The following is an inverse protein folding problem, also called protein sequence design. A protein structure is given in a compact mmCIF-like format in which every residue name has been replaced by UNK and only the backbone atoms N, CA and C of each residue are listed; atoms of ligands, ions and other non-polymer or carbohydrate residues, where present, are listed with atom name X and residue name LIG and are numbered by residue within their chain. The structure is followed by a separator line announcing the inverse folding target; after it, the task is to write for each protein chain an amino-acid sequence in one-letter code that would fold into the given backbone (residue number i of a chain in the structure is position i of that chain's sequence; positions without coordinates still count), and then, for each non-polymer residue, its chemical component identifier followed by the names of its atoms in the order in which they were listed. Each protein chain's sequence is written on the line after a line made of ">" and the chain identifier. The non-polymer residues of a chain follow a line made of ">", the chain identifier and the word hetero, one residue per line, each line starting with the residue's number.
data_IF_116307981329
#
_entry.id   IF_116307981329
#
_cell.length_a   1.000
_cell.length_b   1.000
_cell.length_c   1.000
_cell.angle_alpha   90.00
_cell.angle_beta   90.00
_cell.angle_gamma   90.00
#
_symmetry.space_group_name_H-M   'P 1'
#
loop_
_entity.id
_entity.type
_entity.pdbx_description
1 polymer ?
#
# COMPACT_ATOMS: atom_id res chain seq x y z
N UNK A 1 14.47 -3.50 4.52
CA UNK A 1 15.10 -4.55 5.02
C UNK A 1 16.28 -5.31 3.99
N UNK A 2 15.78 -5.76 3.10
CA UNK A 2 17.12 -6.20 2.38
C UNK A 2 18.38 -5.34 2.18
N UNK A 3 18.10 -3.97 1.94
CA UNK A 3 19.33 -3.07 2.12
C UNK A 3 20.10 -2.86 3.08
N UNK A 4 19.71 -3.11 4.35
CA UNK A 4 19.78 -2.83 5.15
C UNK A 4 20.57 -4.17 5.95
N UNK A 5 19.96 -5.66 5.66
CA UNK A 5 21.19 -6.55 5.85
C UNK A 5 21.79 -7.19 4.59
N UNK A 6 21.57 -6.79 3.59
CA UNK A 6 23.09 -7.20 2.69
C UNK A 6 23.41 -5.71 1.57
N UNK A 7 23.93 -5.01 2.71
CA UNK A 7 23.83 -3.60 1.12
C UNK A 7 25.41 -4.02 -0.04
N UNK A 8 24.67 -3.79 -0.83
CA UNK A 8 25.46 -3.95 -2.06
C UNK A 8 25.28 -4.72 -2.68
N UNK A 9 24.35 -5.92 -2.45
CA UNK A 9 24.05 -7.45 -3.17
C UNK A 9 22.78 -6.43 -4.13
N UNK A 10 22.99 -6.65 -5.33
CA UNK A 10 22.01 -6.17 -6.35
C UNK A 10 20.54 -7.52 -6.49
N UNK A 11 21.13 -8.55 -6.02
CA UNK A 11 20.58 -9.95 -6.40
C UNK A 11 19.00 -9.90 -5.36
N UNK A 12 19.71 -9.44 -3.95
CA UNK A 12 18.70 -9.76 -2.84
C UNK A 12 17.85 -8.37 -3.23
N UNK A 13 18.02 -7.03 -3.39
CA UNK A 13 17.63 -6.43 -4.11
C UNK A 13 16.50 -6.27 -4.82
N UNK A 14 16.99 -6.47 -6.03
CA UNK A 14 16.49 -7.23 -7.23
C UNK A 14 15.00 -8.19 -6.84
N UNK A 15 15.05 -9.48 -6.49
CA UNK A 15 14.52 -10.56 -5.42
C UNK A 15 13.73 -9.19 -4.70
N UNK A 16 13.71 -8.71 -3.77
CA UNK A 16 12.56 -7.66 -2.72
C UNK A 16 11.74 -7.42 -4.23
N UNK A 17 12.73 -6.53 -4.90
CA UNK A 17 11.18 -5.36 -5.24
C UNK A 17 10.75 -6.34 -6.52
N UNK A 18 10.75 -7.18 -7.11
CA UNK A 18 10.08 -8.46 -7.47
C UNK A 18 8.81 -9.34 -6.32
N UNK A 19 9.13 -9.91 -5.50
CA UNK A 19 8.33 -9.72 -4.45
C UNK A 19 7.23 -8.57 -4.22
N UNK A 20 7.92 -7.87 -3.82
CA UNK A 20 6.69 -6.45 -3.85
C UNK A 20 5.72 -6.02 -4.74
N UNK A 21 6.32 -6.09 -6.41
CA UNK A 21 5.50 -6.15 -7.18
C UNK A 21 4.44 -7.22 -7.50
N UNK A 22 5.17 -8.84 -6.99
CA UNK A 22 4.12 -9.47 -6.93
C UNK A 22 3.21 -9.62 -6.02
N UNK A 23 3.58 -8.79 -5.07
CA UNK A 23 2.43 -8.45 -4.11
C UNK A 23 0.81 -7.52 -3.94
N UNK A 24 1.89 -6.60 -4.60
CA UNK A 24 1.02 -5.26 -5.26
C UNK A 24 0.14 -5.12 -6.15
N UNK A 25 0.48 -6.42 -6.81
CA UNK A 25 -0.19 -6.31 -8.50
C UNK A 25 -1.82 -7.34 -8.20
N UNK A 26 -2.48 -8.15 -7.22
CA UNK A 26 -3.07 -8.37 -6.74
C UNK A 26 -3.95 -7.95 -5.77
N UNK A 27 -3.15 -7.41 -4.87
CA UNK A 27 -3.71 -6.40 -3.84
C UNK A 27 -4.47 -5.44 -4.39
N UNK A 28 -3.85 -4.17 -5.49
CA UNK A 28 -4.84 -3.88 -6.27
C UNK A 28 -5.42 -3.64 -6.72
N UNK A 29 -5.51 -4.63 -7.43
CA UNK A 29 -6.32 -5.09 -8.56
C UNK A 29 -7.93 -5.75 -7.24
N UNK A 30 -7.53 -6.28 -6.39
CA UNK A 30 -8.63 -7.07 -5.38
C UNK A 30 -9.54 -5.61 -4.70
N UNK A 31 -8.24 -4.57 -4.68
CA UNK A 31 -8.98 -3.54 -3.76
C UNK A 31 -10.06 -2.62 -4.50
N UNK A 32 -9.30 -2.50 -6.28
CA UNK A 32 -10.22 -1.49 -6.47
C UNK A 32 -11.43 -2.23 -7.32
N UNK A 33 -11.63 -3.84 -7.26
CA UNK A 33 -12.48 -4.84 -7.20
C UNK A 33 -13.80 -5.11 -5.82
N UNK A 34 -13.44 -4.61 -5.21
CA UNK A 34 -14.01 -4.30 -3.61
C UNK A 34 -14.79 -3.30 -3.86
N UNK A 35 -14.27 -2.05 -4.24
CA UNK A 35 -14.85 -0.86 -4.03
C UNK A 35 -15.88 -0.99 -4.86
N UNK A 36 -15.47 -1.29 -5.85
CA UNK A 36 -16.58 -1.57 -7.34
C UNK A 36 -18.08 -2.22 -6.59
N UNK A 37 -17.64 -3.42 -6.09
CA UNK A 37 -18.69 -4.27 -5.21
C UNK A 37 -19.48 -3.30 -3.88
N UNK A 38 -19.08 -2.83 -3.61
CA UNK A 38 -19.21 -1.89 -2.55
C UNK A 38 -20.90 -0.78 -3.03
N UNK A 39 -20.55 -0.45 -3.84
CA UNK A 39 -21.54 0.66 -4.68
C UNK A 39 -22.42 -0.10 -5.24
N UNK A 40 -24.05 0.78 -5.79
CA UNK A 40 -24.98 0.50 -6.95
C UNK A 40 -24.47 0.77 -7.95
N UNK A 41 -24.42 0.02 -8.87
CA UNK A 41 -24.23 0.12 -10.29
C UNK A 41 -23.97 1.89 -10.79
N UNK A 42 -25.13 2.72 -11.05
CA UNK A 42 -24.56 3.99 -10.98
C UNK A 42 -23.91 4.88 -10.51
N UNK A 43 -22.99 4.24 -9.60
CA UNK A 43 -22.16 5.24 -8.94
C UNK A 43 -20.52 4.31 -8.86
N UNK A 44 -20.62 3.69 -9.55
CA UNK A 44 -19.13 2.76 -10.08
C UNK A 44 -18.09 3.48 -10.34
N UNK A 45 -18.57 4.28 -11.15
CA UNK A 45 -17.61 5.12 -11.58
C UNK A 45 -16.50 6.29 -11.11
N UNK A 46 -17.65 7.13 -10.71
CA UNK A 46 -17.42 7.94 -8.99
C UNK A 46 -16.58 7.13 -7.92
N UNK A 47 -16.55 6.13 -7.08
CA UNK A 47 -16.15 4.92 -6.11
C UNK A 47 -14.12 5.47 -7.15
N UNK A 48 -14.38 4.57 -8.31
CA UNK A 48 -13.10 4.08 -8.81
C UNK A 48 -12.56 5.64 -9.32
N UNK A 49 -13.02 6.68 -9.90
CA UNK A 49 -12.52 8.44 -9.62
C UNK A 49 -12.11 8.31 -8.54
N UNK A 50 -12.45 8.47 -7.48
CA UNK A 50 -12.03 8.75 -5.99
C UNK A 50 -10.95 7.79 -5.27
N UNK A 51 -11.05 6.54 -5.48
CA UNK A 51 -10.31 5.16 -5.37
C UNK A 51 -8.80 6.09 -6.01
N UNK A 52 -8.95 5.91 -7.64
CA UNK A 52 -7.69 5.99 -8.43
C UNK A 52 -6.87 7.74 -8.26
N UNK A 53 -7.57 8.90 -7.87
CA UNK A 53 -7.45 9.58 -7.07
C UNK A 53 -6.70 9.77 -5.95
N UNK A 54 -7.12 8.78 -4.87
CA UNK A 54 -6.20 8.28 -3.77
C UNK A 54 -5.19 8.20 -3.84
N UNK A 55 -5.13 6.87 -5.26
CA UNK A 55 -3.68 5.82 -5.22
C UNK A 55 -2.45 6.76 -5.76
N UNK A 56 -3.39 8.22 -6.52
CA UNK A 56 -2.48 8.49 -7.05
C UNK A 56 -1.74 10.04 -6.12
N UNK A 57 -2.52 10.29 -5.25
CA UNK A 57 -2.42 11.38 -3.95
C UNK A 57 -1.10 10.59 -3.47
N UNK A 58 -1.11 9.72 -2.54
CA UNK A 58 -0.64 8.06 -2.10
C UNK A 58 0.37 7.95 -2.38
N UNK A 59 0.71 7.65 -3.86
CA UNK A 59 1.97 7.42 -4.73
C UNK A 59 2.71 8.97 -4.66
N UNK A 60 2.35 9.78 -4.65
CA UNK A 60 3.21 11.34 -4.59
C UNK A 60 3.50 11.76 -3.31
N UNK A 61 2.73 11.22 -2.29
CA UNK A 61 3.40 12.18 -0.97
C UNK A 61 4.83 11.39 -0.66
N UNK A 62 4.90 9.87 -0.46
CA UNK A 62 5.88 9.42 0.16
C UNK A 62 7.11 9.46 -0.57
N UNK A 63 7.56 9.69 -1.81
CA UNK A 63 8.79 10.16 -2.52
C UNK A 63 9.17 11.39 -2.43
N UNK A 64 8.36 12.42 -1.95
CA UNK A 64 8.82 13.91 -1.92
C UNK A 64 9.11 13.69 -0.37
N UNK A 65 8.72 13.31 0.39
CA UNK A 65 9.23 13.37 2.00
C UNK A 65 10.48 12.44 1.93
N UNK A 66 10.33 11.22 1.39
CA UNK A 66 11.74 10.06 0.80
C UNK A 66 13.11 11.37 0.28
N UNK A 67 12.51 12.23 -0.37
CA UNK A 67 13.79 12.65 -1.24
C UNK A 67 14.06 14.04 -0.24
N UNK A 68 13.25 14.72 0.42
CA UNK A 68 13.72 15.46 1.27
C UNK A 68 14.61 15.25 2.24
N UNK A 69 14.23 13.81 3.05
CA UNK A 69 15.13 12.55 4.23
C UNK A 69 16.42 12.45 3.38
N UNK A 70 16.50 12.01 2.32
CA UNK A 70 17.52 11.36 1.75
C UNK A 70 18.95 12.18 1.61
N UNK A 71 18.12 13.69 1.05
CA UNK A 71 18.79 14.99 1.40
C UNK A 71 19.71 15.60 2.47
N UNK A 72 19.06 15.60 3.56
CA UNK A 72 19.55 15.71 4.71
C UNK A 72 19.93 14.91 5.79
N UNK A 73 19.58 13.43 5.51
CA UNK A 73 19.95 12.66 6.65
C UNK A 73 20.82 11.33 5.86
N UNK A 74 21.04 11.79 4.76
CA UNK A 74 21.30 10.42 3.51
C UNK A 74 20.58 8.88 3.20
N UNK A 75 21.10 8.57 2.71
CA UNK A 75 20.38 6.87 2.26
C UNK A 75 19.81 6.21 3.09
N UNK A 76 20.69 5.65 4.28
CA UNK A 76 20.37 4.77 4.92
C UNK A 76 19.31 4.99 5.87
N UNK A 77 19.02 6.50 6.42
CA UNK A 77 17.77 6.49 7.28
C UNK A 77 16.65 6.34 6.28
N UNK A 78 16.66 6.81 5.30
CA UNK A 78 15.38 6.96 4.07
C UNK A 78 14.75 5.29 4.04
N UNK A 79 15.14 4.12 4.02
CA UNK A 79 14.95 2.75 4.44
C UNK A 79 13.67 2.55 5.39
N UNK A 80 14.03 3.53 6.54
CA UNK A 80 12.66 3.29 7.37
C UNK A 80 11.94 3.96 7.32
N UNK A 81 11.83 4.83 6.38
CA UNK A 81 10.18 5.14 5.98
C UNK A 81 8.68 4.14 5.17
N UNK A 82 9.22 3.57 4.37
CA UNK A 82 8.48 2.64 3.96
C UNK A 82 7.98 1.36 5.17
N UNK A 83 9.17 1.22 6.23
CA UNK A 83 8.44 0.43 7.58
C UNK A 83 7.75 1.16 7.95
N UNK A 84 7.95 2.82 8.31
CA UNK A 84 6.72 3.35 8.79
C UNK A 84 5.45 3.61 8.02
N UNK A 85 5.50 4.24 7.05
CA UNK A 85 4.51 3.70 6.13
C UNK A 85 3.34 3.05 5.99
N UNK A 86 4.09 1.47 6.12
CA UNK A 86 3.86 0.54 6.33
C UNK A 86 3.19 -0.43 7.67
N UNK A 87 3.81 0.19 8.95
CA UNK A 87 2.94 -0.01 10.06
C UNK A 87 1.78 0.72 10.16
N UNK A 88 2.01 2.45 9.43
CA UNK A 88 0.84 3.30 9.96
C UNK A 88 -0.45 2.39 8.90
N UNK A 89 0.22 2.28 7.73
CA UNK A 89 -1.26 1.14 7.13
C UNK A 89 -1.99 -0.06 7.69
N UNK A 90 -1.01 -0.64 8.52
CA UNK A 90 -1.67 -1.82 8.80
C UNK A 90 -2.72 -1.16 10.71
N UNK A 91 -2.04 -0.10 10.90
CA UNK A 91 -2.65 0.69 12.18
C UNK A 91 -4.30 0.90 11.63
N UNK A 92 -4.28 1.72 10.21
CA UNK A 92 -5.13 2.26 9.83
C UNK A 92 -6.42 1.30 9.24
N UNK A 93 -6.15 -0.11 8.96
CA UNK A 93 -6.71 -1.85 9.09
C UNK A 93 -7.14 -1.80 9.88
N UNK A 94 -6.51 -1.79 11.37
CA UNK A 94 -6.48 -2.29 12.36
C UNK A 94 -8.49 -2.03 12.82
N UNK A 95 -8.70 -1.13 12.87
CA UNK A 95 -10.37 -0.25 13.07
C UNK A 95 -11.30 -1.18 12.15
N UNK A 96 -10.81 -1.23 10.49
CA UNK A 96 -11.35 -1.95 9.68
C UNK A 96 -12.08 -2.96 9.82
N UNK A 97 -10.85 -3.94 10.37
CA UNK A 97 -10.90 -5.76 10.55
C UNK A 97 -12.44 -6.11 11.45
N UNK A 98 -12.85 -4.93 12.17
CA UNK A 98 -14.06 -5.19 13.21
C UNK A 98 -15.58 -5.08 12.30
N UNK A 99 -15.52 -4.22 11.09
CA UNK A 99 -16.62 -4.39 10.38
C UNK A 99 -16.57 -5.17 9.47
N UNK A 100 -15.38 -5.94 8.95
CA UNK A 100 -14.67 -6.87 8.02
C UNK A 100 -15.22 -8.10 8.78
N UNK A 101 -15.35 -8.30 9.92
CA UNK A 101 -15.80 -9.26 10.61
C UNK A 101 -16.94 -9.37 11.03
N UNK A 102 -17.78 -8.54 11.06
CA UNK A 102 -19.03 -8.34 10.85
C UNK A 102 -19.57 -8.52 9.97
N UNK A 103 -19.34 -8.22 8.25
CA UNK A 103 -19.98 -8.62 7.60
C UNK A 103 -19.59 -9.90 6.69
N UNK A 104 -18.37 -10.49 7.20
CA UNK A 104 -18.21 -11.80 6.90
C UNK A 104 -19.04 -12.82 7.57
N UNK A 105 -19.69 -12.48 8.70
CA UNK A 105 -20.63 -13.03 9.21
C UNK A 105 -22.13 -13.02 8.57
N UNK A 106 -22.65 -12.17 7.60
CA UNK A 106 -23.73 -12.01 7.06
C UNK A 106 -24.12 -12.42 5.90
N UNK A 107 -22.30 -13.07 5.54
CA UNK A 107 -22.50 -14.04 4.37
C UNK A 107 -23.25 -15.60 4.45
N UNK A 108 -24.11 -15.41 3.93
CA UNK A 108 -24.54 -17.19 3.79
C UNK A 108 -23.72 -18.56 3.09
N UNK A 109 -23.63 -18.97 3.71
CA UNK A 109 -22.67 -20.55 3.02
C UNK A 109 -23.43 -20.75 2.24
#
# INVERSE_FOLDING_TARGET
>A
LAALLAPGNFIVMGAALLLNGFAVAPTLTAGLAAAERSVVEKRKTEVLAWAISALNLGGALPPAITGYIIDTQGVSVAFVIPLVCMSLSVVMILPYLNIWREKVREIPA
#
